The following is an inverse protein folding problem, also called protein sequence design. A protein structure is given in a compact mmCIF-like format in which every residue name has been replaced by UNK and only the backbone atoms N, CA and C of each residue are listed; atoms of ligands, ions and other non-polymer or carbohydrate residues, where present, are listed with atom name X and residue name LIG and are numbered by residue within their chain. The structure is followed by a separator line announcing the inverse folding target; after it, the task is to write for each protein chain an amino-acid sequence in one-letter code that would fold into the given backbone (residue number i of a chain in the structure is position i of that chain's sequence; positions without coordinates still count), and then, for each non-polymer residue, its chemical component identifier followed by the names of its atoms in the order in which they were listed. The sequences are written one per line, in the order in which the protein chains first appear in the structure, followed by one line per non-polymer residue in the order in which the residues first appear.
data_IF_823588529706
#
_entry.id   IF_823588529706
#
_cell.length_a   1.000
_cell.length_b   1.000
_cell.length_c   1.000
_cell.angle_alpha   90.00
_cell.angle_beta   90.00
_cell.angle_gamma   90.00
#
_symmetry.space_group_name_H-M   'P 1'
#
loop_
_entity.id
_entity.type
_entity.pdbx_description
1 polymer ?
#
# COMPACT_ATOMS: atom_id res chain seq x y z
N UNK A 1 -1.44 -24.77 8.55
CA UNK A 1 -2.98 -25.08 7.19
C UNK A 1 -2.86 -23.19 7.02
N UNK A 2 -2.44 -23.09 5.77
CA UNK A 2 -2.33 -21.91 4.99
C UNK A 2 -3.83 -21.77 4.56
N UNK A 3 -5.08 -21.37 4.48
CA UNK A 3 -5.89 -20.84 3.64
C UNK A 3 -4.92 -19.69 3.11
N UNK A 4 -5.17 -19.58 1.36
CA UNK A 4 -5.34 -18.28 1.03
C UNK A 4 -6.25 -17.16 1.32
N UNK A 5 -5.67 -16.61 2.66
CA UNK A 5 -5.93 -15.47 2.96
C UNK A 5 -5.59 -13.96 2.06
N UNK A 6 -6.38 -13.35 1.70
CA UNK A 6 -6.29 -12.03 0.66
C UNK A 6 -6.34 -11.47 2.05
N UNK A 7 -5.43 -10.20 1.91
CA UNK A 7 -5.41 -8.89 2.79
C UNK A 7 -6.29 -7.99 2.39
N UNK A 8 -7.03 -7.63 3.09
CA UNK A 8 -8.53 -6.56 2.73
C UNK A 8 -8.73 -5.60 4.15
N UNK A 9 -8.52 -4.30 3.11
CA UNK A 9 -8.72 -2.91 4.17
C UNK A 9 -9.88 -2.67 4.01
N UNK A 10 -10.77 -3.12 4.31
CA UNK A 10 -12.32 -2.85 4.31
C UNK A 10 -12.74 -0.89 4.93
N UNK A 11 -13.06 -0.15 4.29
CA UNK A 11 -13.91 0.85 4.25
C UNK A 11 -12.79 1.77 3.80
N UNK A 12 -11.23 1.42 3.03
CA UNK A 12 -10.39 2.33 2.84
C UNK A 12 -10.76 3.47 1.57
N UNK A 13 -10.86 4.61 2.32
CA UNK A 13 -11.11 5.98 1.35
C UNK A 13 -9.99 5.68 0.50
N UNK A 14 -10.53 6.01 -0.69
CA UNK A 14 -9.48 6.42 -2.03
C UNK A 14 -10.21 7.39 -2.71
N UNK A 15 -8.44 8.47 -3.08
CA UNK A 15 -8.28 9.53 -3.66
C UNK A 15 -8.27 9.03 -5.95
N UNK A 16 -9.86 9.73 -6.29
CA UNK A 16 -10.20 9.86 -7.92
C UNK A 16 -9.17 11.03 -8.14
N UNK A 17 -8.37 10.72 -9.33
CA UNK A 17 -8.29 12.48 -9.54
C UNK A 17 -9.02 12.07 -11.24
N UNK A 18 -9.37 13.55 -11.40
CA UNK A 18 -9.79 13.88 -12.78
C UNK A 18 -8.78 15.08 -13.33
N UNK A 19 -7.76 15.06 -12.85
CA UNK A 19 -6.20 16.09 -13.72
C UNK A 19 -5.11 15.50 -13.23
N UNK A 20 -3.96 15.22 -13.68
CA UNK A 20 -2.90 14.44 -13.56
C UNK A 20 -2.46 15.80 -14.12
N UNK A 21 -0.54 15.71 -13.16
CA UNK A 21 0.48 16.42 -13.91
C UNK A 21 0.59 15.45 -15.10
N UNK A 22 1.68 16.49 -15.61
CA UNK A 22 2.36 15.85 -17.23
C UNK A 22 3.37 14.18 -16.38
N UNK A 23 3.94 14.38 -15.13
CA UNK A 23 4.32 13.21 -14.45
C UNK A 23 3.74 12.07 -14.57
N UNK A 24 2.44 11.97 -14.24
CA UNK A 24 1.86 11.05 -13.90
C UNK A 24 1.00 10.95 -14.68
N UNK A 25 0.67 11.42 -16.10
CA UNK A 25 -0.21 11.05 -17.26
C UNK A 25 0.71 9.97 -17.48
N UNK A 26 -0.37 8.62 -18.17
CA UNK A 26 -0.21 7.23 -18.39
C UNK A 26 0.84 6.86 -19.58
N UNK A 27 1.17 7.84 -20.43
CA UNK A 27 2.52 7.72 -21.25
C UNK A 27 3.53 8.05 -20.24
N UNK A 28 3.86 8.52 -19.27
CA UNK A 28 4.85 8.76 -18.42
C UNK A 28 4.84 7.34 -17.19
N UNK A 29 3.74 7.09 -16.71
CA UNK A 29 3.73 7.02 -15.66
C UNK A 29 2.34 5.50 -15.94
N UNK A 30 3.12 4.16 -16.73
CA UNK A 30 1.79 3.53 -16.57
C UNK A 30 0.89 2.81 -15.69
N UNK A 31 1.37 3.43 -14.22
CA UNK A 31 0.72 2.67 -12.93
C UNK A 31 -0.36 3.10 -12.96
N UNK A 32 -1.59 2.50 -12.95
CA UNK A 32 -2.87 2.50 -12.64
C UNK A 32 -3.24 3.97 -10.81
N UNK A 33 -2.37 3.94 -10.59
CA UNK A 33 -2.29 5.40 -9.33
C UNK A 33 -0.95 4.85 -8.40
N UNK A 34 -1.23 5.62 -6.92
CA UNK A 34 -0.27 5.54 -5.94
C UNK A 34 -0.40 5.13 -4.75
N UNK A 35 -0.04 4.23 -3.82
CA UNK A 35 -0.82 3.84 -2.68
C UNK A 35 0.55 5.10 -1.66
N UNK A 36 -0.03 5.38 -0.56
CA UNK A 36 0.74 5.52 0.79
C UNK A 36 0.60 5.06 1.26
N UNK A 37 1.67 4.94 2.36
CA UNK A 37 1.90 3.91 3.27
C UNK A 37 2.46 4.62 4.48
N UNK A 38 2.70 6.15 4.47
CA UNK A 38 2.65 7.01 5.22
C UNK A 38 1.53 6.68 6.59
N UNK A 39 2.32 8.01 7.72
CA UNK A 39 0.85 8.64 8.31
C UNK A 39 -0.47 9.03 8.08
N UNK A 40 -1.32 8.49 9.05
CA UNK A 40 -2.59 9.77 8.77
C UNK A 40 -2.55 10.88 9.16
N UNK A 41 -1.56 11.63 9.56
CA UNK A 41 -1.09 13.21 10.30
C UNK A 41 -1.25 13.67 8.62
N UNK A 42 -0.59 12.98 7.93
CA UNK A 42 -0.50 13.94 6.00
C UNK A 42 -1.12 13.16 5.15
N UNK A 43 -2.39 12.90 5.42
CA UNK A 43 -3.44 11.99 4.56
C UNK A 43 -4.00 13.07 3.98
N UNK A 44 -4.25 13.35 2.86
CA UNK A 44 -4.98 14.74 2.50
C UNK A 44 -6.50 14.66 2.83
N UNK A 45 -6.53 13.37 2.87
CA UNK A 45 -7.97 12.84 3.18
C UNK A 45 -8.52 12.90 4.89
N UNK A 46 -7.71 12.66 5.47
CA UNK A 46 -7.29 12.13 6.90
C UNK A 46 -7.65 11.24 7.57
N UNK A 47 -7.65 10.61 6.37
CA UNK A 47 -8.35 9.20 6.67
C UNK A 47 -6.90 7.83 6.92
N UNK A 48 -6.73 7.32 7.77
CA UNK A 48 -6.01 5.96 7.60
C UNK A 48 -5.88 5.20 6.37
N UNK A 49 -4.21 5.47 6.23
CA UNK A 49 -3.69 4.76 5.17
C UNK A 49 -3.96 3.24 5.22
N UNK A 50 -3.79 2.71 3.72
CA UNK A 50 -4.25 0.97 4.28
C UNK A 50 -3.74 -0.21 4.66
N UNK A 51 -2.39 0.22 4.68
CA UNK A 51 -1.29 -0.26 5.97
C UNK A 51 -1.40 -0.41 7.47
N UNK A 52 -2.05 0.93 8.11
CA UNK A 52 -2.54 0.98 9.06
C UNK A 52 -3.87 0.42 9.76
N UNK A 53 -4.50 0.30 8.60
CA UNK A 53 -6.05 -0.19 8.93
C UNK A 53 -5.87 -1.95 8.54
N UNK A 54 -4.80 -2.32 7.81
CA UNK A 54 -4.16 -3.87 8.15
C UNK A 54 -3.82 -4.18 9.72
N UNK A 55 -2.76 -3.29 9.83
CA UNK A 55 -2.16 -3.32 11.09
C UNK A 55 -3.44 -3.33 12.49
N UNK A 56 -4.44 -2.61 12.42
CA UNK A 56 -5.70 -2.14 13.29
C UNK A 56 -6.83 -3.60 13.03
N UNK A 57 -6.72 -4.28 12.28
CA UNK A 57 -7.14 -5.63 11.67
C UNK A 57 -6.82 -6.99 11.66
N UNK A 58 -5.83 -6.58 12.17
CA UNK A 58 -4.63 -8.03 12.78
C UNK A 58 -4.56 -9.11 11.42
N UNK A 59 -4.49 -8.15 10.41
CA UNK A 59 -4.04 -8.86 9.53
C UNK A 59 -2.41 -9.02 9.30
N UNK A 60 -1.63 -8.68 10.00
CA UNK A 60 -0.07 -8.60 9.80
C UNK A 60 0.52 -9.51 11.02
N UNK A 61 1.45 -9.85 10.95
CA UNK A 61 2.08 -10.57 11.84
C UNK A 61 2.86 -9.68 13.08
N UNK A 62 3.42 -8.96 12.27
CA UNK A 62 3.83 -7.54 12.96
C UNK A 62 4.19 -6.12 12.41
N UNK A 63 3.43 -5.03 13.06
CA UNK A 63 3.18 -3.70 12.73
C UNK A 63 4.36 -3.26 11.66
N UNK A 64 5.09 -3.73 10.33
CA UNK A 64 6.24 -3.50 9.93
C UNK A 64 5.86 -3.74 8.43
N UNK A 65 6.60 -2.93 7.46
CA UNK A 65 6.47 -3.13 6.18
C UNK A 65 7.72 -3.56 5.46
N UNK A 66 8.23 -4.10 4.54
CA UNK A 66 9.77 -3.78 4.09
C UNK A 66 9.55 -4.04 2.52
N UNK A 67 10.82 -3.64 1.65
CA UNK A 67 10.63 -3.65 0.53
C UNK A 67 12.11 -4.22 0.08
N UNK A 68 12.01 -5.09 -0.83
CA UNK A 68 13.77 -5.77 -1.87
C UNK A 68 13.20 -4.97 -3.39
N UNK A 69 14.20 -4.43 -3.94
CA UNK A 69 14.37 -3.36 -4.72
C UNK A 69 15.34 -4.12 -5.70
N UNK A 70 15.65 -5.33 -5.53
CA UNK A 70 16.45 -6.21 -6.28
C UNK A 70 16.03 -6.90 -7.64
N UNK A 71 16.48 -6.07 -8.74
CA UNK A 71 15.83 -6.95 -9.73
C UNK A 71 16.50 -8.48 -10.07
N UNK A 72 15.32 -9.17 -10.59
CA UNK A 72 14.64 -8.74 -11.61
C UNK A 72 12.71 -9.10 -11.10
N UNK A 73 12.80 -9.17 -9.63
CA UNK A 73 11.99 -9.31 -9.04
C UNK A 73 11.95 -8.34 -7.72
N UNK A 74 11.53 -7.30 -7.90
CA UNK A 74 11.50 -6.29 -6.61
C UNK A 74 9.94 -6.69 -5.78
N UNK A 75 9.73 -6.53 -4.58
CA UNK A 75 8.54 -7.27 -3.69
C UNK A 75 8.89 -6.12 -2.67
N UNK A 76 7.47 -5.92 -2.72
CA UNK A 76 7.00 -5.86 -0.91
C UNK A 76 6.11 -6.43 -0.22
N UNK A 77 7.12 -6.45 1.05
CA UNK A 77 6.22 -7.41 2.42
C UNK A 77 5.50 -7.15 3.18
N UNK A 78 4.31 -7.19 3.88
CA UNK A 78 3.11 -6.55 5.05
C UNK A 78 3.31 -7.62 5.54
N UNK A 79 3.64 -6.96 6.93
CA UNK A 79 3.22 -7.61 8.17
C UNK A 79 4.89 -8.53 8.85
N UNK A 80 6.17 -8.52 7.53
CA UNK A 80 7.12 -8.98 8.12
C UNK A 80 8.46 -7.93 7.67
N UNK A 81 9.66 -7.78 8.37
CA UNK A 81 10.76 -7.37 7.83
C UNK A 81 11.62 -8.41 7.31
N UNK A 82 10.99 -9.85 6.80
CA UNK A 82 11.74 -10.73 6.19
C UNK A 82 10.81 -10.92 4.51
N UNK A 83 11.64 -11.61 3.85
CA UNK A 83 10.86 -12.01 2.66
C UNK A 83 11.07 -13.65 2.56
N UNK A 84 9.94 -14.44 2.49
CA UNK A 84 10.32 -15.88 2.40
C UNK A 84 11.26 -16.24 1.03
#
# INVERSE_FOLDING_TARGET
MSILTFERAPDQTLGVTSQQSSGFEVANFPMGGLMVMAFQSISAHGTSPVFWILVAQGQTDQPVFSFNLVAPWPRLCIGSSEFP
#
